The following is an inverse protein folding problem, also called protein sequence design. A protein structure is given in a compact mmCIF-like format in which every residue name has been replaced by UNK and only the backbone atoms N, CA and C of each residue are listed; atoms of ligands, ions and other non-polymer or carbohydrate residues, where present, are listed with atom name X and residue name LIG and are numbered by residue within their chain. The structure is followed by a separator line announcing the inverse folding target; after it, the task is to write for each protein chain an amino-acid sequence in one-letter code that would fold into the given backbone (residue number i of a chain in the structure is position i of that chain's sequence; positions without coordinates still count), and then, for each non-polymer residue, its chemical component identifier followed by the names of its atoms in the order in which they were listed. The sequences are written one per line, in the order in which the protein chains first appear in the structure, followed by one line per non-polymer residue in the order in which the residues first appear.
data_IF_466862157251
#
_entry.id   IF_466862157251
#
_cell.length_a   1.000
_cell.length_b   1.000
_cell.length_c   1.000
_cell.angle_alpha   90.00
_cell.angle_beta   90.00
_cell.angle_gamma   90.00
#
_symmetry.space_group_name_H-M   'P 1'
#
loop_
_entity.id
_entity.type
_entity.pdbx_description
1 polymer ?
#
# COMPACT_ATOMS: atom_id res chain seq x y z
N UNK A 1 -50.53 -37.09 -7.82
CA UNK A 1 -49.06 -37.06 -6.80
C UNK A 1 -49.02 -36.12 -6.15
N UNK A 2 -49.35 -36.32 -4.53
CA UNK A 2 -49.42 -35.28 -3.56
C UNK A 2 -48.34 -35.22 -2.73
N UNK A 3 -47.57 -34.08 -3.34
CA UNK A 3 -46.44 -33.42 -2.97
C UNK A 3 -46.81 -33.23 -1.07
N UNK A 4 -45.45 -33.83 -0.38
CA UNK A 4 -45.70 -33.63 1.05
C UNK A 4 -45.42 -32.21 1.42
N UNK A 5 -46.26 -31.58 2.32
CA UNK A 5 -45.90 -30.22 2.47
C UNK A 5 -44.48 -30.10 2.96
N UNK A 6 -43.93 -31.07 3.69
CA UNK A 6 -43.10 -30.52 4.61
C UNK A 6 -41.50 -30.82 3.88
N UNK A 7 -41.43 -31.25 2.95
CA UNK A 7 -40.51 -31.66 2.29
C UNK A 7 -39.76 -30.00 1.00
N UNK A 8 -41.38 -29.48 0.99
CA UNK A 8 -40.87 -27.74 0.32
C UNK A 8 -40.19 -27.26 1.78
N UNK A 9 -40.90 -27.01 2.08
CA UNK A 9 -40.23 -26.07 3.57
C UNK A 9 -38.91 -26.47 4.28
N UNK A 10 -38.65 -27.56 3.91
CA UNK A 10 -36.94 -27.87 4.40
C UNK A 10 -36.15 -27.25 3.14
N UNK A 11 -36.67 -27.56 1.45
CA UNK A 11 -35.53 -26.80 0.33
C UNK A 11 -35.52 -25.28 0.55
N UNK A 12 -36.77 -24.75 0.99
CA UNK A 12 -36.52 -23.46 0.69
C UNK A 12 -35.48 -23.15 1.78
N UNK A 13 -36.09 -23.56 3.51
CA UNK A 13 -34.76 -23.32 4.32
C UNK A 13 -33.39 -23.19 3.98
N UNK A 14 -33.03 -24.39 3.24
CA UNK A 14 -31.40 -24.78 2.65
C UNK A 14 -31.16 -23.69 2.20
N UNK A 15 -32.31 -23.33 0.65
CA UNK A 15 -31.48 -22.13 0.11
C UNK A 15 -31.90 -21.06 -0.14
N UNK A 16 -32.37 -20.61 1.11
CA UNK A 16 -32.30 -18.82 2.44
C UNK A 16 -30.92 -19.10 3.21
N UNK A 17 -30.41 -20.18 3.66
CA UNK A 17 -29.41 -20.72 4.43
C UNK A 17 -27.82 -20.70 3.63
N UNK A 18 -28.05 -20.90 2.11
CA UNK A 18 -26.91 -20.86 1.03
C UNK A 18 -26.61 -19.48 0.49
N UNK A 19 -27.99 -18.65 0.48
CA UNK A 19 -27.49 -17.12 0.19
C UNK A 19 -26.81 -16.16 1.25
N UNK A 20 -26.48 -16.72 1.93
CA UNK A 20 -25.82 -15.79 3.34
C UNK A 20 -24.60 -15.85 3.36
N UNK A 21 -23.73 -16.64 2.91
CA UNK A 21 -22.10 -17.19 2.75
C UNK A 21 -21.38 -16.43 2.34
N UNK A 22 -21.77 -15.31 1.63
CA UNK A 22 -21.30 -14.43 0.59
C UNK A 22 -20.23 -13.43 1.37
N UNK A 23 -19.80 -13.35 2.60
CA UNK A 23 -19.04 -12.62 3.31
C UNK A 23 -18.12 -11.56 2.26
N UNK A 24 -18.59 -10.54 2.09
CA UNK A 24 -17.63 -9.51 1.08
C UNK A 24 -16.24 -9.18 1.72
N UNK A 25 -15.50 -9.64 0.97
CA UNK A 25 -14.07 -9.54 2.06
C UNK A 25 -13.92 -8.08 1.78
N UNK A 26 -13.31 -7.53 3.11
CA UNK A 26 -12.88 -6.29 3.43
C UNK A 26 -12.21 -5.94 2.75
N UNK A 27 -12.52 -4.61 1.69
CA UNK A 27 -11.92 -3.79 0.56
C UNK A 27 -10.65 -3.52 1.58
N UNK A 28 -9.29 -3.36 0.40
CA UNK A 28 -8.07 -3.15 1.10
C UNK A 28 -7.45 -1.78 -0.06
N UNK A 29 -6.89 -0.98 0.40
CA UNK A 29 -5.93 -0.14 -0.35
C UNK A 29 -5.17 -0.88 -1.42
N UNK A 30 -4.73 -0.19 -2.26
CA UNK A 30 -3.48 -0.87 -3.34
C UNK A 30 -2.41 -0.24 -3.19
N UNK A 31 -1.60 -0.42 -3.20
CA UNK A 31 -0.18 -0.08 -3.43
C UNK A 31 -0.07 -0.25 -4.88
N UNK A 32 0.26 0.64 -5.73
CA UNK A 32 0.68 0.68 -6.58
C UNK A 32 -0.71 0.66 -8.03
N UNK A 33 -1.40 1.55 -7.67
CA UNK A 33 -2.66 2.04 -8.12
C UNK A 33 -2.97 3.18 -7.86
N UNK A 34 -3.38 3.96 -9.26
CA UNK A 34 -3.91 5.71 -8.76
C UNK A 34 -5.62 5.02 -9.25
N UNK A 35 -6.45 6.32 -9.18
CA UNK A 35 -7.66 6.57 -9.37
C UNK A 35 -8.01 8.06 -9.63
N UNK A 36 -7.25 8.47 -11.31
CA UNK A 36 -7.67 9.61 -11.82
C UNK A 36 -8.94 9.44 -11.88
N UNK A 37 -9.31 11.65 -11.60
CA UNK A 37 -10.57 11.87 -11.63
C UNK A 37 -11.41 12.20 -10.51
N UNK A 38 -12.14 12.57 -10.53
CA UNK A 38 -13.47 12.74 -9.44
C UNK A 38 -13.12 13.42 -8.10
N UNK A 39 -11.57 14.48 -7.80
CA UNK A 39 -10.95 14.61 -7.15
C UNK A 39 -11.97 16.29 -6.76
N UNK A 40 -12.02 16.10 -5.68
CA UNK A 40 -12.75 17.79 -5.00
C UNK A 40 -12.01 18.14 -3.83
N UNK A 41 -10.89 17.27 -3.31
CA UNK A 41 -9.85 18.36 -2.28
C UNK A 41 -8.83 17.48 -2.13
N UNK A 42 -7.47 18.42 -1.93
CA UNK A 42 -5.96 17.84 -2.02
C UNK A 42 -5.22 17.80 -1.49
N UNK A 43 -4.24 17.14 -0.45
CA UNK A 43 -3.46 18.42 0.69
C UNK A 43 -2.51 17.77 0.59
N UNK A 44 -1.25 17.96 1.33
CA UNK A 44 0.07 17.65 1.84
C UNK A 44 -0.14 16.50 2.87
N UNK A 45 0.59 15.44 2.78
CA UNK A 45 1.02 14.60 4.01
C UNK A 45 1.81 14.28 4.33
N UNK A 46 2.29 15.08 5.34
CA UNK A 46 3.69 15.12 5.54
C UNK A 46 4.60 13.80 6.78
N UNK A 47 3.72 12.98 6.83
CA UNK A 47 3.88 11.87 7.44
C UNK A 47 4.51 10.38 6.23
N UNK A 48 4.28 11.00 5.41
CA UNK A 48 4.15 10.12 3.63
C UNK A 48 3.33 9.01 4.08
N UNK A 49 2.75 8.33 5.15
CA UNK A 49 1.53 7.26 5.14
C UNK A 49 0.31 7.47 4.84
N UNK A 50 -0.04 6.69 3.61
CA UNK A 50 -1.64 6.66 2.88
C UNK A 50 -2.33 6.87 4.08
N UNK A 51 -2.57 6.22 5.08
CA UNK A 51 -3.28 5.60 5.88
C UNK A 51 -3.96 6.95 6.08
N UNK A 52 -3.15 8.37 6.54
CA UNK A 52 -3.87 10.12 6.54
C UNK A 52 -4.49 9.91 5.54
N UNK A 53 -4.69 9.49 4.51
CA UNK A 53 -5.06 10.03 3.40
C UNK A 53 -6.56 9.02 3.69
N UNK A 54 -6.54 8.23 4.03
CA UNK A 54 -7.67 6.70 3.85
C UNK A 54 -8.34 7.44 5.25
N UNK A 55 -7.88 7.58 6.41
CA UNK A 55 -8.38 8.47 7.27
C UNK A 55 -9.24 9.77 7.31
N UNK A 56 -8.98 10.80 6.52
CA UNK A 56 -9.59 12.05 5.85
C UNK A 56 -10.48 11.36 5.02
N UNK A 57 -10.52 10.77 4.15
CA UNK A 57 -11.49 10.10 3.68
C UNK A 57 -12.65 10.03 4.62
N UNK A 58 -12.54 9.00 5.74
CA UNK A 58 -13.25 8.26 6.68
C UNK A 58 -13.94 9.30 7.07
N UNK A 59 -13.66 10.44 7.32
CA UNK A 59 -14.56 11.78 8.23
C UNK A 59 -15.00 12.66 7.51
N UNK A 60 -14.57 12.41 5.96
CA UNK A 60 -15.77 13.44 4.97
C UNK A 60 -16.69 12.63 4.14
N UNK A 61 -18.26 13.43 4.76
CA UNK A 61 -18.78 12.47 4.20
C UNK A 61 -19.34 12.50 2.72
N UNK A 62 -18.48 13.53 2.17
CA UNK A 62 -18.97 13.79 0.36
C UNK A 62 -17.45 12.53 -0.10
N UNK A 63 -16.42 12.18 0.38
CA UNK A 63 -15.23 11.23 -0.23
C UNK A 63 -16.24 9.66 -0.02
N UNK A 64 -15.45 9.21 -1.57
CA UNK A 64 -16.15 7.61 -1.81
C UNK A 64 -14.98 7.39 -2.23
N UNK A 65 -13.87 7.70 -2.31
CA UNK A 65 -12.70 7.41 -3.01
C UNK A 65 -11.45 7.95 -2.27
N UNK A 66 -9.76 7.90 -2.23
CA UNK A 66 -9.02 8.40 -2.60
C UNK A 66 -7.48 7.55 -3.12
N UNK A 67 -6.38 8.37 -3.47
CA UNK A 67 -5.38 7.99 -4.09
C UNK A 67 -4.40 9.09 -2.90
N UNK A 68 -3.60 8.65 -2.85
CA UNK A 68 -2.02 8.93 -2.16
C UNK A 68 -0.73 8.72 -3.17
N UNK A 69 -0.01 9.62 -3.38
CA UNK A 69 1.27 9.94 -4.20
C UNK A 69 2.64 10.09 -3.37
N UNK A 70 3.29 9.36 -3.49
CA UNK A 70 4.58 9.45 -3.14
C UNK A 70 5.43 10.73 -3.94
N UNK A 71 6.29 11.29 -2.95
CA UNK A 71 7.42 12.32 -3.51
C UNK A 71 8.15 11.51 -4.62
N UNK A 72 8.26 12.41 -5.44
CA UNK A 72 9.12 11.94 -6.21
C UNK A 72 10.48 13.09 -6.62
N UNK A 73 10.71 13.48 -8.04
CA UNK A 73 11.94 14.27 -8.47
C UNK A 73 11.26 15.55 -8.70
N UNK A 74 9.84 15.81 -9.32
CA UNK A 74 9.14 16.94 -9.59
C UNK A 74 8.81 17.53 -8.70
N UNK A 75 7.61 16.12 -7.60
CA UNK A 75 6.52 16.37 -6.72
C UNK A 75 8.08 16.12 -5.47
N UNK A 76 8.16 17.41 -4.59
CA UNK A 76 9.19 16.75 -3.35
C UNK A 76 8.16 15.90 -2.34
N UNK A 77 6.65 16.32 -2.13
CA UNK A 77 6.01 16.37 -0.91
C UNK A 77 4.79 15.29 -1.41
N UNK A 78 4.40 13.98 -0.48
CA UNK A 78 3.49 13.07 -0.82
C UNK A 78 1.82 13.98 -0.82
N UNK A 79 1.25 13.85 -1.18
CA UNK A 79 0.30 14.35 -1.37
C UNK A 79 -1.09 13.00 -1.57
N UNK A 80 -2.49 13.66 -0.71
CA UNK A 80 -2.81 12.93 -0.47
C UNK A 80 -4.55 13.63 -1.78
N UNK A 81 -5.21 12.62 -2.16
CA UNK A 81 -6.30 12.96 -3.36
C UNK A 81 -7.54 12.54 -2.67
N UNK A 82 -8.65 13.42 -2.66
CA UNK A 82 -9.99 12.93 -1.79
C UNK A 82 -10.96 13.08 -3.34
N UNK A 83 -11.76 12.15 -3.35
CA UNK A 83 -12.67 12.06 -4.36
C UNK A 83 -13.85 11.54 -3.78
N UNK A 84 -15.11 12.24 -4.84
CA UNK A 84 -16.27 12.45 -4.76
C UNK A 84 -16.87 10.92 -5.17
N UNK A 85 -16.33 10.50 -5.96
CA UNK A 85 -16.52 9.48 -6.78
C UNK A 85 -15.27 8.27 -7.00
N UNK A 86 -16.07 6.84 -7.00
CA UNK A 86 -15.49 5.69 -7.05
C UNK A 86 -15.38 5.69 -8.68
N UNK A 87 -13.58 6.14 -9.03
CA UNK A 87 -13.09 6.09 -10.39
C UNK A 87 -12.70 4.47 -10.50
N UNK A 88 -12.42 4.05 -11.82
CA UNK A 88 -11.31 3.25 -12.43
C UNK A 88 -9.80 3.55 -11.90
N UNK A 89 -9.36 2.32 -11.39
CA UNK A 89 -8.13 2.23 -11.03
C UNK A 89 -7.51 1.73 -11.61
N UNK A 90 -6.00 2.69 -12.12
CA UNK A 90 -4.84 2.34 -13.37
C UNK A 90 -3.77 1.93 -11.96
N UNK A 91 -2.71 0.97 -12.69
CA UNK A 91 -1.60 0.87 -12.14
C UNK A 91 -0.82 1.41 -12.77
N UNK A 92 -0.73 2.12 -11.33
CA UNK A 92 0.54 3.45 -11.34
C UNK A 92 1.45 3.18 -10.18
N UNK A 93 2.38 3.28 -10.39
CA UNK A 93 3.50 3.27 -9.00
C UNK A 93 3.86 4.14 -8.26
N UNK A 94 3.61 5.50 -8.21
CA UNK A 94 4.05 6.33 -7.74
C UNK A 94 2.37 6.22 -5.83
N UNK A 95 1.82 5.24 -6.21
CA UNK A 95 0.46 5.73 -5.59
C UNK A 95 0.16 4.57 -5.07
N UNK A 96 -1.25 4.63 -3.93
CA UNK A 96 -1.99 4.21 -3.13
C UNK A 96 -3.02 4.58 -3.25
N UNK A 97 -4.05 3.50 -3.40
CA UNK A 97 -5.53 4.07 -3.61
C UNK A 97 -6.59 3.09 -3.07
N UNK A 98 -7.24 3.92 -2.28
CA UNK A 98 -8.79 2.76 -2.23
C UNK A 98 -9.94 3.95 -1.67
N UNK A 99 -11.03 2.95 -1.30
CA UNK A 99 -12.25 3.52 -1.15
C UNK A 99 -12.53 3.53 -0.06
N UNK A 100 -13.74 4.53 0.20
CA UNK A 100 -14.03 4.86 1.61
C UNK A 100 -14.28 3.38 2.30
N UNK A 101 -13.88 3.28 3.23
CA UNK A 101 -13.92 1.73 4.38
C UNK A 101 -12.59 1.20 4.27
N UNK A 102 -11.80 0.95 2.63
CA UNK A 102 -10.66 0.25 2.89
C UNK A 102 -9.59 0.48 3.66
N UNK A 103 -9.09 -0.75 4.45
CA UNK A 103 -8.21 -0.70 5.51
C UNK A 103 -6.60 -0.40 4.28
N UNK A 104 -5.81 0.58 5.03
CA UNK A 104 -4.74 0.26 4.65
C UNK A 104 -3.86 -0.51 5.15
N UNK A 105 -3.50 -1.53 4.93
CA UNK A 105 -2.59 -2.89 5.01
C UNK A 105 -1.23 -2.39 4.58
N UNK A 106 -0.46 -1.93 5.56
CA UNK A 106 0.72 -1.68 5.65
C UNK A 106 1.24 -3.02 6.50
N UNK A 107 1.54 -4.00 5.89
CA UNK A 107 2.88 -5.67 6.30
C UNK A 107 3.44 -4.80 7.16
N UNK A 108 3.08 -4.61 8.59
CA UNK A 108 4.03 -4.02 9.57
C UNK A 108 4.60 -5.73 10.09
N UNK A 109 5.81 -5.52 9.61
CA UNK A 109 6.66 -6.73 10.07
C UNK A 109 7.92 -6.05 11.28
N UNK A 110 8.54 -6.13 12.22
CA UNK A 110 9.23 -5.96 12.96
C UNK A 110 11.00 -5.56 12.84
N UNK A 111 10.74 -5.70 11.13
CA UNK A 111 12.14 -5.68 10.03
C UNK A 111 11.70 -5.09 9.27
N UNK A 112 10.75 -4.52 8.62
CA UNK A 112 9.94 -3.49 7.59
C UNK A 112 10.16 -2.34 8.34
N UNK A 113 10.44 -1.08 7.54
CA UNK A 113 9.54 0.28 8.13
C UNK A 113 9.53 0.98 6.67
N UNK A 114 8.21 1.01 6.55
CA UNK A 114 7.58 2.20 5.52
C UNK A 114 7.88 3.67 5.97
N UNK A 115 7.98 4.38 5.03
CA UNK A 115 8.64 5.51 4.86
C UNK A 115 9.77 6.46 5.56
N UNK A 116 10.53 5.17 5.72
CA UNK A 116 11.68 5.38 6.55
C UNK A 116 13.15 5.08 5.53
N UNK A 117 14.11 5.82 5.78
CA UNK A 117 15.68 5.47 5.69
C UNK A 117 16.45 5.21 6.28
N UNK A 118 17.07 4.30 6.29
CA UNK A 118 18.70 3.84 7.03
C UNK A 118 19.99 4.67 6.26
N UNK A 119 19.89 5.83 6.27
CA UNK A 119 21.16 6.85 5.86
C UNK A 119 22.18 6.04 6.51
N UNK A 120 23.52 5.56 5.47
CA UNK A 120 24.60 5.23 5.56
C UNK A 120 24.90 3.83 5.75
N UNK A 121 26.21 3.39 6.10
CA UNK A 121 26.81 1.84 5.54
C UNK A 121 26.40 1.28 4.68
N UNK A 122 26.06 2.11 3.39
CA UNK A 122 26.22 1.43 2.25
C UNK A 122 27.27 1.07 2.06
N UNK A 123 27.26 -0.64 1.45
CA UNK A 123 28.64 -0.97 0.75
C UNK A 123 28.37 -1.22 -0.44
N UNK A 124 27.06 -1.70 -1.63
CA UNK A 124 26.58 -1.20 -2.40
C UNK A 124 25.01 -1.17 -2.66
N UNK A 125 24.91 -0.46 -4.12
CA UNK A 125 23.73 -0.22 -4.49
C UNK A 125 23.41 -0.97 -5.95
N UNK A 126 21.73 -0.79 -6.63
CA UNK A 126 21.87 -1.49 -7.51
C UNK A 126 20.13 -1.14 -7.54
N UNK A 127 20.42 -0.83 -9.31
CA UNK A 127 18.46 -1.34 -9.83
C UNK A 127 17.86 -2.36 -9.37
N UNK A 128 16.92 -2.53 -9.11
CA UNK A 128 15.78 -3.56 -8.64
C UNK A 128 14.47 -3.24 -9.16
N UNK A 129 13.59 -4.53 -9.48
CA UNK A 129 12.83 -4.46 -9.87
C UNK A 129 11.39 -4.16 -8.71
N UNK A 130 10.85 -3.26 -9.62
CA UNK A 130 9.53 -2.22 -8.23
C UNK A 130 8.53 -3.12 -7.84
N UNK A 131 9.20 -2.72 -6.74
CA UNK A 131 8.01 -2.99 -5.59
C UNK A 131 7.78 -2.66 -4.37
N UNK A 132 6.33 -1.86 -4.12
CA UNK A 132 6.08 -1.09 -3.36
C UNK A 132 6.17 -1.22 -1.72
N UNK A 133 6.46 -2.64 -1.34
CA UNK A 133 6.45 -3.08 0.04
C UNK A 133 7.95 -3.17 -0.43
N UNK A 134 9.60 -3.17 -0.90
CA UNK A 134 10.61 -3.45 -0.67
C UNK A 134 11.12 -4.64 -0.44
N UNK A 135 10.16 -5.72 -0.80
CA UNK A 135 10.36 -7.27 -0.60
C UNK A 135 11.73 -7.23 -1.48
N UNK A 136 11.95 -7.00 -2.95
CA UNK A 136 12.86 -7.34 -3.84
C UNK A 136 14.17 -6.92 -3.22
N UNK A 137 14.53 -5.85 -2.35
CA UNK A 137 15.49 -5.24 -1.97
C UNK A 137 15.84 -6.06 -0.75
N UNK A 138 14.60 -6.17 0.14
CA UNK A 138 14.98 -7.32 0.88
C UNK A 138 15.62 -8.85 0.95
N UNK A 139 15.23 -9.58 -0.27
CA UNK A 139 15.91 -10.84 -0.75
C UNK A 139 17.60 -10.68 -0.90
N UNK A 140 17.71 -9.37 -2.06
CA UNK A 140 18.63 -9.21 -2.57
C UNK A 140 19.62 -9.02 -1.43
N UNK A 141 19.42 -8.14 -0.02
CA UNK A 141 19.82 -7.97 1.37
C UNK A 141 20.11 -9.37 1.96
N UNK A 142 19.05 -10.54 1.82
CA UNK A 142 19.33 -12.04 2.61
C UNK A 142 20.58 -12.55 1.73
N UNK A 143 20.21 -12.34 0.56
CA UNK A 143 21.26 -13.34 0.03
C UNK A 143 22.78 -12.51 0.00
N UNK A 144 23.39 -11.51 0.93
CA UNK A 144 24.66 -11.42 1.24
C UNK A 144 25.12 -11.37 2.14
N UNK A 145 25.44 -12.24 2.76
CA UNK A 145 25.92 -12.52 4.09
C UNK A 145 26.39 -11.11 4.78
N UNK A 146 27.18 -10.10 4.36
CA UNK A 146 27.93 -9.38 4.80
C UNK A 146 26.38 -8.04 4.92
N UNK A 147 25.28 -8.27 4.63
CA UNK A 147 23.85 -7.51 4.54
C UNK A 147 23.78 -7.35 5.80
N UNK A 148 23.13 -6.25 6.28
CA UNK A 148 22.62 -6.14 7.89
C UNK A 148 21.26 -5.21 7.63
N UNK A 149 21.43 -4.85 6.71
CA UNK A 149 20.11 -3.55 6.48
C UNK A 149 19.93 -3.11 5.11
N UNK A 150 18.97 -2.64 4.30
CA UNK A 150 18.68 -2.27 3.66
C UNK A 150 17.67 -1.14 3.06
N UNK A 151 17.64 0.08 2.49
CA UNK A 151 17.53 0.97 1.98
C UNK A 151 16.33 0.74 0.55
N UNK A 152 14.95 0.45 0.28
CA UNK A 152 14.32 0.46 -0.93
C UNK A 152 14.26 1.38 -1.23
N UNK A 153 14.54 2.79 -2.33
CA UNK A 153 13.86 4.03 -2.63
C UNK A 153 13.34 3.89 -3.98
N UNK A 154 11.91 4.26 -3.94
CA UNK A 154 10.90 4.22 -5.32
C UNK A 154 11.32 4.65 -6.35
N UNK A 155 11.19 4.28 -7.42
CA UNK A 155 11.31 4.66 -9.23
C UNK A 155 10.91 6.09 -8.96
N UNK A 156 10.97 7.21 -9.59
CA UNK A 156 11.04 8.51 -9.82
C UNK A 156 11.23 9.50 -8.20
N UNK A 157 12.72 8.58 -7.61
CA UNK A 157 13.07 9.75 -6.52
C UNK A 157 14.53 9.48 -7.09
N UNK A 158 14.82 8.97 -6.68
CA UNK A 158 16.53 9.25 -7.33
C UNK A 158 17.00 8.85 -9.62
N UNK A 159 15.69 8.61 -9.67
CA UNK A 159 15.63 8.48 -11.40
C UNK A 159 14.32 7.37 -11.45
N UNK A 160 14.60 6.89 -12.83
CA UNK A 160 13.74 6.02 -13.01
C UNK A 160 13.28 5.00 -12.59
N UNK A 161 14.23 4.31 -12.44
CA UNK A 161 14.62 3.18 -11.73
C UNK A 161 14.32 2.96 -9.84
N UNK A 162 13.80 2.05 -9.81
CA UNK A 162 13.84 2.10 -8.20
C UNK A 162 15.46 1.11 -7.77
N UNK A 163 15.62 1.67 -6.53
CA UNK A 163 17.15 2.02 -5.86
C UNK A 163 17.05 0.44 -5.38
N UNK A 164 18.15 -0.37 -4.74
CA UNK A 164 17.87 -0.67 -3.44
C UNK A 164 19.80 -0.52 -2.88
N UNK A 165 19.93 0.13 -1.78
CA UNK A 165 20.93 0.22 -0.93
C UNK A 165 20.83 -0.63 -0.18
N UNK A 166 22.21 -1.94 0.04
CA UNK A 166 22.64 -2.83 0.75
C UNK A 166 23.47 -2.04 1.77
N UNK A 167 23.55 -2.83 2.95
CA UNK A 167 23.99 -2.19 4.31
C UNK A 167 24.75 -2.67 5.16
N UNK A 168 26.08 -2.74 5.07
CA UNK A 168 26.96 -3.73 6.43
C UNK A 168 26.94 -3.13 8.02
N UNK A 169 26.13 -2.13 8.12
CA UNK A 169 25.81 -1.51 9.78
C UNK A 169 24.63 -1.28 9.69
N UNK A 170 23.46 -1.56 10.58
CA UNK A 170 22.06 -0.90 11.09
C UNK A 170 22.15 0.32 11.56
N UNK A 171 21.96 1.66 10.77
CA UNK A 171 22.03 2.49 11.20
C UNK A 171 20.61 2.84 11.98
N UNK A 172 20.08 4.13 12.72
CA UNK A 172 18.82 4.63 13.09
C UNK A 172 17.95 4.69 11.68
N UNK A 173 16.72 4.03 11.90
CA UNK A 173 15.72 4.96 11.08
C UNK A 173 15.47 6.35 10.70
N UNK A 174 15.36 6.93 9.59
CA UNK A 174 15.22 8.45 10.05
C UNK A 174 13.39 8.12 8.86
N UNK A 175 12.18 8.54 9.26
CA UNK A 175 11.71 9.69 8.21
C UNK A 175 11.73 9.82 6.97
N UNK A 176 11.51 9.19 5.54
CA UNK A 176 11.44 9.83 4.63
C UNK A 176 10.78 8.62 3.65
N UNK A 177 10.00 9.80 3.13
CA UNK A 177 8.22 8.66 2.24
C UNK A 177 8.66 8.38 1.07
N UNK A 178 9.80 8.58 0.80
CA UNK A 178 10.40 8.03 -0.59
C UNK A 178 10.72 6.22 -0.64
N UNK A 179 10.53 6.12 0.86
CA UNK A 179 11.63 5.07 0.76
C UNK A 179 10.84 3.83 1.65
N UNK A 180 11.15 2.69 2.04
CA UNK A 180 11.34 1.39 2.59
C UNK A 180 12.26 1.04 3.01
N UNK A 181 12.37 0.25 4.38
CA UNK A 181 14.09 0.37 5.00
C UNK A 181 13.79 -1.27 6.06
N UNK A 182 14.74 -1.83 5.95
CA UNK A 182 14.29 -2.81 6.31
C UNK A 182 16.21 -3.38 7.32
N UNK A 183 16.08 -4.11 8.04
CA UNK A 183 17.19 -4.90 8.70
C UNK A 183 16.99 -6.48 8.72
N UNK A 184 18.24 -6.95 8.11
CA UNK A 184 18.10 -8.23 8.24
C UNK A 184 18.95 -9.15 9.48
N UNK A 185 18.41 -10.33 10.07
CA UNK A 185 18.65 -10.86 11.37
C UNK A 185 19.81 -11.92 10.61
#
# INVERSE_FOLDING_TARGET
MRIKPGLLTVVIAAVLAALSLFASAPAHAQSGYDRPGGDYSNFPVRSGDPAACAARCEREGRCRAWSFSYPNTVAPTAMCWLKAQVTMRVAQECCVSGVKGAAVLDKKSDTVEFSMDRTGGDYKNLDIAKDPAGATCEAACKAEDRCRAWTYVRPGYLGASARCFLKERITRPRHKPCCVSGVVR
#
